data_IF_605050943750
#
_entry.id   IF_605050943750
#
_cell.length_a   1.000
_cell.length_b   1.000
_cell.length_c   1.000
_cell.angle_alpha   90.00
_cell.angle_beta   90.00
_cell.angle_gamma   90.00
#
_symmetry.space_group_name_H-M   'P 1'
#
loop_
_entity.id
_entity.type
_entity.pdbx_description
1 polymer ?
#
# COMPACT_ATOMS: atom_id res chain seq x y z
N UNK A 1 -18.66 -8.70 -2.37
CA UNK A 1 -17.82 -10.03 -3.27
C UNK A 1 -18.56 -10.63 -3.83
N UNK A 2 -19.76 -10.84 -3.74
CA UNK A 2 -21.05 -12.07 -4.61
C UNK A 2 -21.87 -11.47 -5.85
N UNK A 3 -21.25 -10.42 -5.51
CA UNK A 3 -22.37 -9.78 -6.91
C UNK A 3 -22.13 -9.18 -7.98
N UNK A 4 -20.46 -8.71 -7.75
CA UNK A 4 -20.09 -8.74 -9.24
C UNK A 4 -19.62 -9.35 -10.46
N UNK A 5 -18.87 -10.46 -9.96
CA UNK A 5 -19.05 -11.62 -10.52
C UNK A 5 -19.88 -12.22 -11.18
N UNK A 6 -21.18 -11.67 -10.85
CA UNK A 6 -22.21 -12.40 -11.98
C UNK A 6 -22.80 -11.57 -13.31
N UNK A 7 -22.16 -10.32 -12.99
CA UNK A 7 -22.26 -9.14 -14.33
C UNK A 7 -21.18 -8.93 -15.24
N UNK A 8 -20.03 -10.22 -14.79
CA UNK A 8 -19.08 -9.68 -15.76
C UNK A 8 -19.19 -10.66 -17.16
N UNK A 9 -19.94 -12.13 -16.63
CA UNK A 9 -20.50 -13.26 -17.40
C UNK A 9 -21.42 -13.38 -18.52
N UNK A 10 -22.33 -11.88 -18.14
CA UNK A 10 -23.55 -11.85 -19.24
C UNK A 10 -23.59 -11.18 -19.95
N UNK A 11 -22.26 -10.08 -20.57
CA UNK A 11 -22.46 -9.43 -21.71
C UNK A 11 -21.29 -9.71 -22.87
N UNK A 12 -21.61 -11.33 -23.12
CA UNK A 12 -20.59 -11.68 -24.22
C UNK A 12 -22.01 -12.00 -25.08
N UNK A 13 -21.80 -10.94 -26.32
CA UNK A 13 -22.72 -11.47 -27.79
C UNK A 13 -22.34 -12.46 -28.31
N UNK A 14 -23.59 -13.19 -27.81
CA UNK A 14 -23.93 -14.48 -29.07
C UNK A 14 -23.66 -13.69 -30.38
N UNK A 15 -22.36 -14.12 -30.65
CA UNK A 15 -22.14 -14.27 -32.11
C UNK A 15 -22.81 -15.27 -32.87
N UNK A 16 -23.80 -15.23 -33.66
CA UNK A 16 -23.71 -16.50 -34.40
C UNK A 16 -23.13 -16.38 -35.84
N UNK A 17 -22.05 -16.93 -35.94
CA UNK A 17 -21.30 -16.85 -37.80
C UNK A 17 -21.59 -18.23 -37.81
N UNK A 18 -22.31 -18.19 -39.22
CA UNK A 18 -22.16 -19.61 -40.37
C UNK A 18 -20.98 -19.16 -41.16
N UNK A 19 -20.14 -20.23 -40.91
CA UNK A 19 -18.88 -19.74 -42.12
C UNK A 19 -19.21 -20.99 -43.67
N UNK A 20 -19.02 -19.45 -43.89
CA UNK A 20 -18.94 -20.47 -45.94
C UNK A 20 -17.41 -19.26 -46.51
N UNK A 21 -16.31 -20.10 -46.45
CA UNK A 21 -15.05 -20.32 -47.35
C UNK A 21 -14.01 -20.16 -46.76
N UNK A 22 -13.38 -21.04 -47.06
CA UNK A 22 -11.86 -21.87 -47.55
C UNK A 22 -10.87 -21.58 -46.77
N UNK A 23 -9.60 -21.99 -45.90
CA UNK A 23 -8.48 -21.69 -45.57
C UNK A 23 -8.51 -21.75 -44.23
N UNK A 24 -7.98 -22.05 -43.26
CA UNK A 24 -8.23 -22.81 -41.72
C UNK A 24 -6.88 -21.26 -41.49
N UNK A 25 -5.97 -21.02 -42.41
CA UNK A 25 -5.21 -19.77 -41.93
C UNK A 25 -5.79 -18.32 -42.11
N UNK A 26 -6.62 -18.49 -42.60
CA UNK A 26 -7.55 -17.13 -42.87
C UNK A 26 -8.61 -16.70 -41.52
N UNK A 27 -9.30 -18.07 -41.20
CA UNK A 27 -10.02 -17.63 -40.27
C UNK A 27 -9.20 -18.00 -38.73
N UNK A 28 -8.06 -18.53 -38.86
CA UNK A 28 -6.84 -18.53 -37.32
C UNK A 28 -6.92 -16.59 -37.28
N UNK A 29 -6.28 -16.00 -38.30
CA UNK A 29 -6.44 -14.55 -38.22
C UNK A 29 -7.69 -13.65 -38.24
N UNK A 30 -8.50 -14.07 -38.37
CA UNK A 30 -9.68 -13.49 -38.22
C UNK A 30 -10.02 -13.78 -36.46
N UNK A 31 -9.63 -14.69 -36.13
CA UNK A 31 -9.88 -14.94 -34.63
C UNK A 31 -9.38 -13.81 -34.15
N UNK A 32 -7.54 -14.15 -34.10
CA UNK A 32 -7.26 -13.09 -33.12
C UNK A 32 -7.31 -11.85 -33.61
N UNK A 33 -7.76 -11.32 -34.44
CA UNK A 33 -7.77 -9.78 -35.25
C UNK A 33 -9.23 -9.63 -34.33
N UNK A 34 -10.30 -10.39 -34.06
CA UNK A 34 -11.63 -10.44 -33.36
C UNK A 34 -11.32 -10.39 -32.07
N UNK A 35 -10.32 -11.20 -31.34
CA UNK A 35 -10.12 -11.06 -29.88
C UNK A 35 -9.22 -9.82 -29.58
N UNK A 36 -8.48 -9.21 -30.35
CA UNK A 36 -7.54 -8.08 -29.95
C UNK A 36 -8.02 -7.16 -30.22
N UNK A 37 -9.44 -6.87 -30.99
CA UNK A 37 -10.31 -6.04 -31.12
C UNK A 37 -11.38 -6.18 -29.73
N UNK A 38 -12.07 -6.91 -29.87
CA UNK A 38 -12.89 -6.99 -28.06
C UNK A 38 -12.44 -6.76 -27.17
N UNK A 39 -10.60 -7.04 -26.63
CA UNK A 39 -9.96 -6.91 -25.80
C UNK A 39 -9.68 -5.45 -25.58
N UNK A 40 -9.01 -4.68 -26.60
CA UNK A 40 -9.10 -2.99 -26.58
C UNK A 40 -9.82 -2.52 -25.94
N UNK A 41 -11.70 -2.66 -26.28
CA UNK A 41 -12.81 -2.61 -26.35
C UNK A 41 -13.31 -2.76 -24.85
N UNK A 42 -12.94 -3.66 -23.84
CA UNK A 42 -13.40 -3.78 -22.56
C UNK A 42 -12.76 -3.57 -21.74
N UNK A 43 -11.00 -3.53 -22.00
CA UNK A 43 -9.93 -2.84 -20.98
C UNK A 43 -10.56 -1.27 -21.26
N UNK A 44 -11.43 -0.26 -22.93
CA UNK A 44 -11.27 1.12 -22.47
C UNK A 44 -12.74 0.94 -21.42
N UNK A 45 -13.44 0.25 -21.35
CA UNK A 45 -14.73 0.18 -20.39
C UNK A 45 -13.83 0.34 -19.04
N UNK A 46 -12.92 -0.77 -18.85
CA UNK A 46 -12.71 -0.81 -17.55
C UNK A 46 -11.49 0.29 -16.90
N UNK A 47 -11.13 1.10 -17.50
CA UNK A 47 -10.11 2.09 -17.85
C UNK A 47 -10.46 3.02 -17.16
N UNK A 48 -11.72 3.68 -16.85
CA UNK A 48 -12.07 4.69 -15.36
C UNK A 48 -11.55 4.54 -14.34
N UNK A 49 -10.31 4.40 -14.37
CA UNK A 49 -9.26 4.46 -12.36
C UNK A 49 -9.37 5.45 -11.77
N UNK A 50 -9.80 6.39 -12.47
CA UNK A 50 -9.77 8.07 -11.98
C UNK A 50 -10.77 7.51 -11.60
N UNK A 51 -12.28 7.63 -11.61
CA UNK A 51 -13.73 7.60 -10.86
C UNK A 51 -13.59 6.83 -10.02
N UNK A 52 -13.26 5.47 -9.75
CA UNK A 52 -12.77 4.80 -9.13
C UNK A 52 -12.49 5.10 -7.55
N UNK A 53 -11.15 5.43 -7.84
CA UNK A 53 -10.23 5.76 -6.59
C UNK A 53 -10.70 7.48 -6.33
N UNK A 54 -11.16 8.37 -7.52
CA UNK A 54 -11.41 9.96 -6.79
C UNK A 54 -10.42 10.51 -6.69
N UNK A 55 -10.53 12.21 -6.02
CA UNK A 55 -9.38 12.87 -5.42
C UNK A 55 -9.01 12.27 -3.93
N UNK A 56 -8.06 11.12 -3.96
CA UNK A 56 -7.73 10.71 -2.51
C UNK A 56 -5.74 11.16 -2.60
N UNK A 57 -5.71 12.09 -1.60
CA UNK A 57 -4.15 12.96 -1.07
C UNK A 57 -3.62 12.11 -0.87
N UNK A 58 -3.58 10.74 -0.24
CA UNK A 58 -3.10 9.49 0.11
C UNK A 58 -1.94 8.96 -1.18
N UNK A 59 -1.14 9.30 -0.56
CA UNK A 59 0.44 8.99 -1.74
C UNK A 59 0.68 7.41 -2.14
N UNK A 60 0.05 6.19 -1.11
CA UNK A 60 0.14 5.04 -1.38
C UNK A 60 -0.79 4.77 -2.74
N UNK A 61 -2.17 5.66 -2.42
CA UNK A 61 -3.42 5.30 -3.19
C UNK A 61 -3.13 5.61 -4.53
N UNK A 62 -2.82 7.10 -4.40
CA UNK A 62 -1.85 7.78 -5.56
C UNK A 62 -1.20 7.16 -6.32
N UNK A 63 0.06 6.39 -5.90
CA UNK A 63 0.63 4.86 -6.39
C UNK A 63 -0.22 4.26 -7.06
N UNK A 64 -0.73 3.13 -6.47
CA UNK A 64 -1.69 2.29 -6.96
C UNK A 64 -2.45 2.98 -7.47
N UNK A 65 -3.46 3.70 -7.87
CA UNK A 65 -3.91 4.15 -9.12
C UNK A 65 -2.87 4.56 -10.32
N UNK A 66 -1.28 4.91 -10.23
CA UNK A 66 -0.74 5.08 -11.09
C UNK A 66 -0.50 3.43 -11.88
N UNK A 67 0.51 2.44 -11.13
CA UNK A 67 0.42 1.31 -11.18
C UNK A 67 -0.69 0.29 -11.63
N UNK A 68 -2.22 0.65 -11.39
CA UNK A 68 -2.40 0.01 -12.55
C UNK A 68 -3.14 0.50 -13.58
N UNK A 69 -3.15 2.37 -14.12
CA UNK A 69 -3.10 2.53 -15.28
C UNK A 69 -2.54 1.98 -16.30
N UNK A 70 -0.71 1.74 -15.55
CA UNK A 70 0.26 1.77 -16.37
C UNK A 70 -0.26 0.22 -16.64
N UNK A 71 -0.65 -1.27 -15.66
CA UNK A 71 -1.00 -2.24 -16.02
C UNK A 71 -1.83 -2.53 -17.42
N UNK A 72 -2.73 -1.40 -17.02
CA UNK A 72 -3.86 -1.48 -17.92
C UNK A 72 -3.69 -0.91 -19.26
N UNK A 73 -2.53 -0.39 -19.30
CA UNK A 73 -1.96 0.23 -20.86
C UNK A 73 -1.28 -1.07 -21.01
N UNK A 74 -0.17 -1.10 -20.60
CA UNK A 74 0.07 -2.69 -20.99
C UNK A 74 -0.43 -3.89 -21.33
N UNK A 75 -1.34 -4.26 -20.81
CA UNK A 75 -2.28 -5.20 -21.29
C UNK A 75 -3.09 -4.67 -22.42
N UNK A 76 -3.45 -3.45 -23.02
CA UNK A 76 -4.03 -3.09 -24.30
C UNK A 76 -3.04 -3.32 -25.32
N UNK A 77 -1.64 -2.61 -24.92
CA UNK A 77 -0.68 -2.96 -25.63
C UNK A 77 -0.08 -4.87 -26.36
N UNK A 78 -0.61 -5.42 -25.58
CA UNK A 78 -0.01 -6.53 -25.42
C UNK A 78 -0.88 -7.65 -26.74
N UNK A 79 -0.43 -7.75 -27.30
CA UNK A 79 -1.38 -8.64 -28.86
C UNK A 79 -1.59 -10.25 -28.44
N UNK A 80 -2.77 -11.20 -28.11
CA UNK A 80 -3.06 -11.88 -28.14
C UNK A 80 -2.54 -12.79 -29.45
N UNK A 81 -1.90 -13.80 -29.36
CA UNK A 81 -1.46 -14.95 -30.74
C UNK A 81 -1.68 -16.07 -30.37
N UNK A 82 -1.26 -17.24 -31.10
CA UNK A 82 -1.37 -18.54 -31.09
C UNK A 82 -0.27 -18.68 -30.09
N UNK A 83 0.50 -18.20 -29.85
CA UNK A 83 1.54 -18.75 -28.78
C UNK A 83 1.65 -18.12 -27.58
N UNK A 84 0.99 -16.86 -27.56
CA UNK A 84 0.11 -16.12 -26.30
C UNK A 84 -1.25 -15.80 -26.21
N UNK A 85 -2.23 -17.23 -25.87
CA UNK A 85 -3.50 -17.56 -26.40
C UNK A 85 -4.03 -16.35 -25.57
N UNK A 86 -5.71 -16.45 -25.22
CA UNK A 86 -6.26 -15.62 -24.54
C UNK A 86 -6.49 -16.26 -23.19
N UNK A 87 -6.39 -17.20 -22.35
CA UNK A 87 -6.20 -17.51 -21.35
C UNK A 87 -5.01 -17.34 -20.65
N UNK A 88 -3.75 -17.68 -21.48
CA UNK A 88 -2.37 -16.82 -21.11
C UNK A 88 -1.99 -15.57 -20.43
N UNK A 89 -2.97 -14.73 -21.27
CA UNK A 89 -2.89 -12.91 -21.31
C UNK A 89 -3.87 -13.08 -20.25
N UNK A 90 -5.32 -13.67 -20.00
CA UNK A 90 -6.31 -13.54 -18.55
C UNK A 90 -5.53 -13.68 -17.41
N UNK A 91 -4.47 -15.06 -17.26
CA UNK A 91 -3.93 -15.38 -16.16
C UNK A 91 -2.74 -14.64 -16.14
N UNK A 92 -1.87 -14.25 -16.47
CA UNK A 92 -1.02 -13.04 -16.61
C UNK A 92 -1.82 -11.74 -15.88
N UNK A 93 -2.72 -11.23 -16.58
CA UNK A 93 -3.33 -10.36 -16.37
C UNK A 93 -4.07 -10.41 -14.97
N UNK A 94 -4.88 -11.44 -14.50
CA UNK A 94 -5.04 -11.41 -12.74
C UNK A 94 -3.70 -11.62 -12.34
N UNK A 95 -2.77 -12.05 -12.13
CA UNK A 95 -1.72 -12.36 -11.38
C UNK A 95 -1.22 -10.59 -11.34
N UNK A 96 -0.52 -10.40 -12.28
CA UNK A 96 -0.29 -8.57 -11.97
C UNK A 96 -1.25 -7.86 -11.72
N UNK A 97 -2.56 -8.05 -11.63
CA UNK A 97 -4.03 -7.27 -10.67
C UNK A 97 -3.34 -7.84 -8.96
N UNK A 98 -3.27 -9.12 -9.36
CA UNK A 98 -3.66 -9.71 -7.77
C UNK A 98 -2.17 -8.83 -6.99
N UNK A 99 -1.51 -9.06 -7.68
CA UNK A 99 -0.18 -8.64 -7.12
C UNK A 99 -0.08 -7.26 -6.55
N UNK A 100 -0.72 -6.12 -7.29
CA UNK A 100 -0.83 -4.56 -7.12
C UNK A 100 -1.69 -4.50 -5.87
N UNK A 101 -2.57 -5.31 -5.74
CA UNK A 101 -3.42 -5.31 -4.56
C UNK A 101 -2.57 -5.84 -3.50
N UNK A 102 -1.91 -6.87 -3.73
CA UNK A 102 -1.10 -7.45 -2.48
C UNK A 102 -0.69 -6.61 -1.77
N UNK A 103 0.54 -6.22 -2.71
CA UNK A 103 1.86 -5.20 -2.64
C UNK A 103 0.97 -4.09 -1.70
N UNK A 104 -0.03 -3.35 -2.20
CA UNK A 104 -0.49 -2.34 -1.59
C UNK A 104 -1.28 -2.68 -0.10
N UNK A 105 -1.69 -3.60 0.22
CA UNK A 105 -2.14 -4.30 1.57
C UNK A 105 -1.28 -4.49 2.47
N UNK A 106 -0.06 -4.96 1.91
CA UNK A 106 1.49 -5.19 2.58
C UNK A 106 1.93 -3.95 2.81
N UNK A 107 1.56 -3.00 2.21
CA UNK A 107 2.50 -1.51 2.64
C UNK A 107 1.34 -0.83 3.53
N UNK A 108 0.53 -1.16 3.60
CA UNK A 108 -0.94 -0.42 4.60
C UNK A 108 -0.81 -1.11 6.05
N UNK A 109 -0.97 -2.75 5.80
CA UNK A 109 -0.58 -3.42 7.09
C UNK A 109 0.77 -3.13 8.28
N UNK A 110 1.73 -2.96 7.21
CA UNK A 110 3.26 -2.62 7.68
C UNK A 110 3.04 -1.11 8.59
N UNK A 111 2.61 -0.24 7.74
CA UNK A 111 1.95 1.31 8.11
C UNK A 111 1.33 1.54 9.91
N UNK A 112 -0.09 0.78 10.04
CA UNK A 112 -0.39 0.14 10.84
C UNK A 112 0.34 -0.40 12.03
N UNK A 113 1.14 -1.30 11.53
CA UNK A 113 2.20 -1.98 12.88
C UNK A 113 3.26 -0.90 13.50
N UNK A 114 3.62 -0.60 12.26
CA UNK A 114 4.44 0.58 12.69
C UNK A 114 3.97 1.74 13.87
N UNK A 115 2.71 2.35 13.53
CA UNK A 115 1.92 3.45 14.28
C UNK A 115 1.43 2.78 15.66
N UNK A 116 1.03 1.87 15.52
CA UNK A 116 0.98 1.05 16.82
C UNK A 116 2.02 0.54 17.77
N UNK A 117 3.16 0.23 17.09
CA UNK A 117 4.40 0.00 17.60
C UNK A 117 4.63 1.62 18.30
N UNK A 118 4.95 2.73 17.78
CA UNK A 118 5.18 4.01 18.34
C UNK A 118 4.08 4.33 19.66
N UNK A 119 2.64 4.22 19.72
CA UNK A 119 1.92 4.29 20.39
C UNK A 119 2.20 3.45 21.83
N UNK A 120 2.40 2.32 21.21
CA UNK A 120 2.87 1.94 22.40
C UNK A 120 3.50 1.83 23.33
N UNK A 121 4.93 2.38 22.79
CA UNK A 121 5.94 2.98 23.10
C UNK A 121 5.92 4.25 23.68
N UNK A 122 5.19 4.98 23.25
CA UNK A 122 4.54 6.23 23.86
C UNK A 122 3.96 6.06 25.07
N UNK A 123 2.75 5.65 25.21
CA UNK A 123 2.34 4.48 26.64
C UNK A 123 3.22 3.96 27.62
N UNK A 124 4.00 3.21 27.52
CA UNK A 124 4.90 2.76 28.22
C UNK A 124 5.96 3.84 28.71
N UNK A 125 6.51 4.68 27.70
CA UNK A 125 7.53 5.50 28.22
C UNK A 125 6.34 6.44 29.25
N UNK A 126 5.15 6.77 28.74
CA UNK A 126 4.74 8.24 29.94
C UNK A 126 4.47 7.40 31.17
N UNK A 127 3.64 6.22 31.26
CA UNK A 127 3.59 5.46 32.47
C UNK A 127 5.15 5.61 32.95
N UNK A 128 6.56 4.95 32.81
CA UNK A 128 7.68 5.16 33.09
C UNK A 128 7.92 6.60 33.79
N UNK A 129 7.64 7.68 33.51
CA UNK A 129 7.80 8.97 33.21
C UNK A 129 7.16 9.25 35.24
N UNK A 130 5.59 9.35 34.77
CA UNK A 130 4.67 9.08 36.00
C UNK A 130 5.62 8.25 36.54
N UNK A 131 5.55 7.15 36.96
CA UNK A 131 6.52 6.05 38.23
C UNK A 131 7.75 7.15 38.52
N UNK A 132 8.88 7.44 37.81
CA UNK A 132 10.22 7.66 38.06
C UNK A 132 10.36 9.23 38.26
N UNK A 133 9.73 10.01 37.77
CA UNK A 133 10.18 11.21 37.59
C UNK A 133 9.56 12.17 38.09
N UNK A 134 8.23 11.76 39.47
CA UNK A 134 7.84 12.74 40.13
C UNK A 134 8.52 13.56 41.20
N UNK A 135 9.96 13.20 41.66
CA UNK A 135 10.40 13.91 42.55
C UNK A 135 10.91 15.38 41.83
N UNK A 136 10.97 16.25 42.59
CA UNK A 136 11.56 17.59 41.75
C UNK A 136 13.22 18.13 41.47
N UNK A 137 13.72 17.15 41.81
CA UNK A 137 15.06 16.62 41.80
C UNK A 137 15.02 16.38 39.96
N UNK A 138 14.24 15.67 39.80
CA UNK A 138 14.31 15.15 37.97
C UNK A 138 13.91 16.41 37.25
N UNK A 139 13.24 17.54 37.99
CA UNK A 139 12.74 18.52 36.84
C UNK A 139 13.31 18.83 35.48
N UNK A 140 14.18 19.00 35.17
CA UNK A 140 15.60 19.05 34.14
C UNK A 140 15.24 17.98 33.00
N UNK A 141 14.91 16.44 33.70
CA UNK A 141 14.62 15.89 32.25
C UNK A 141 13.34 15.53 32.43
N UNK A 142 12.37 15.85 32.93
CA UNK A 142 10.53 16.51 33.05
C UNK A 142 10.90 17.67 31.71
N UNK A 143 11.30 18.87 31.86
CA UNK A 143 11.70 19.60 30.57
C UNK A 143 12.31 19.34 29.46
N UNK A 144 13.00 18.50 29.34
CA UNK A 144 13.67 17.68 28.53
C UNK A 144 12.94 16.93 27.12
N UNK A 145 11.81 16.47 28.46
CA UNK A 145 11.12 15.27 27.55
C UNK A 145 10.09 16.22 26.97
N UNK A 146 9.46 17.33 27.88
CA UNK A 146 8.34 17.95 27.21
C UNK A 146 8.65 19.02 25.64
N UNK A 147 10.21 19.02 25.47
CA UNK A 147 10.41 19.81 24.58
C UNK A 147 10.23 18.59 23.55
N UNK A 148 11.02 17.43 23.46
CA UNK A 148 11.17 16.54 22.77
C UNK A 148 9.87 16.64 22.11
N UNK A 149 8.79 16.31 22.44
CA UNK A 149 7.28 16.19 22.23
C UNK A 149 6.77 17.98 21.81
N UNK A 150 7.32 18.84 22.60
CA UNK A 150 7.14 20.07 21.74
C UNK A 150 7.42 20.42 20.30
N UNK A 151 8.46 19.49 19.90
CA UNK A 151 9.54 19.63 18.91
C UNK A 151 9.05 18.87 17.81
N UNK A 152 8.88 17.53 18.31
CA UNK A 152 8.79 16.43 18.00
C UNK A 152 7.26 15.69 17.73
N UNK A 153 6.95 16.16 16.45
CA UNK A 153 5.17 15.46 16.25
C UNK A 153 5.35 14.36 15.16
N UNK A 154 4.64 13.51 15.64
CA UNK A 154 4.45 11.81 15.45
C UNK A 154 3.37 12.09 14.27
N UNK A 155 3.44 11.89 12.93
CA UNK A 155 2.08 12.00 11.89
C UNK A 155 2.01 10.59 11.23
N UNK A 156 0.93 9.85 11.56
CA UNK A 156 0.83 8.26 11.33
C UNK A 156 0.73 8.36 9.70
N UNK A 157 0.68 9.89 9.07
CA UNK A 157 0.29 9.55 7.17
C UNK A 157 1.91 9.63 6.50
N UNK A 158 2.96 9.27 7.49
CA UNK A 158 4.52 9.40 6.72
C UNK A 158 4.23 7.70 6.24
N UNK A 159 5.25 7.90 5.24
CA UNK A 159 6.01 6.88 4.48
C UNK A 159 6.59 5.95 5.62
N UNK A 160 6.27 4.79 5.46
CA UNK A 160 7.18 3.26 6.42
C UNK A 160 8.33 3.72 6.85
N UNK A 161 9.43 4.00 6.32
CA UNK A 161 10.76 4.65 6.50
C UNK A 161 10.73 5.59 7.49
N UNK A 162 9.97 7.01 6.95
CA UNK A 162 10.08 8.12 8.08
C UNK A 162 9.59 7.32 9.40
N UNK A 163 8.43 6.80 9.77
CA UNK A 163 7.68 6.25 10.55
C UNK A 163 8.97 5.02 11.51
N UNK A 164 9.20 4.06 10.74
CA UNK A 164 10.47 3.72 11.38
C UNK A 164 11.45 4.70 12.04
N UNK A 165 12.54 5.48 11.11
CA UNK A 165 12.95 6.28 11.53
C UNK A 165 12.66 7.13 12.91
N UNK A 166 11.30 7.70 13.43
CA UNK A 166 11.25 8.43 14.07
C UNK A 166 10.63 7.10 15.64
N UNK A 167 10.45 6.29 15.20
CA UNK A 167 9.95 4.89 16.20
C UNK A 167 11.89 4.93 16.67
N UNK A 168 12.57 4.95 16.02
CA UNK A 168 14.04 4.46 16.49
C UNK A 168 14.76 5.98 17.21
N UNK A 169 14.45 7.37 16.60
CA UNK A 169 14.69 8.31 17.36
C UNK A 169 14.01 8.50 18.47
N UNK A 170 12.75 8.01 18.81
CA UNK A 170 12.16 7.89 20.36
C UNK A 170 12.54 6.91 21.15
N UNK A 171 12.85 5.93 20.45
CA UNK A 171 13.68 5.10 21.08
C UNK A 171 15.00 5.34 22.08
N UNK A 172 16.12 5.94 21.02
CA UNK A 172 17.05 6.41 21.51
C UNK A 172 16.84 7.72 22.51
N UNK A 173 15.71 8.40 22.59
CA UNK A 173 15.50 9.74 23.20
C UNK A 173 15.20 9.05 24.70
N UNK A 174 13.83 7.94 24.85
CA UNK A 174 13.60 7.26 25.76
C UNK A 174 15.20 7.03 26.41
N UNK A 175 16.06 6.26 26.26
CA UNK A 175 17.24 5.52 26.43
C UNK A 175 18.31 6.59 26.70
N UNK A 176 18.46 7.69 26.76
CA UNK A 176 18.76 9.09 27.14
C UNK A 176 18.51 9.14 28.36
N UNK A 177 17.10 9.61 28.37
CA UNK A 177 16.85 10.04 29.70
C UNK A 177 16.70 8.79 30.66
N UNK A 178 16.78 7.57 30.41
CA UNK A 178 16.55 6.65 31.56
C UNK A 178 18.27 6.21 32.01
N UNK A 179 19.03 6.48 30.98
CA UNK A 179 20.20 6.94 31.62
C UNK A 179 21.14 8.05 32.45
N UNK A 180 20.46 9.25 32.21
CA UNK A 180 20.60 10.18 32.57
C UNK A 180 20.21 10.46 33.92
N UNK A 181 18.63 9.89 34.14
CA UNK A 181 17.76 9.66 35.26
C UNK A 181 18.97 8.86 36.64
N UNK A 182 19.90 7.61 35.52
CA UNK A 182 20.56 6.98 36.93
C UNK A 182 21.58 7.69 36.91
N UNK A 183 22.57 8.52 36.48
CA UNK A 183 23.48 9.37 36.64
C UNK A 183 23.11 10.32 37.86
N UNK A 184 22.01 11.43 37.60
CA UNK A 184 21.42 12.00 38.35
C UNK A 184 21.19 11.51 40.15
N UNK A 185 20.65 10.18 40.28
CA UNK A 185 20.33 9.23 41.17
C UNK A 185 21.72 8.99 41.82
N UNK A 186 22.89 8.73 41.15
CA UNK A 186 24.12 8.31 41.71
C UNK A 186 24.71 10.16 42.42
N UNK A 187 24.51 10.50 41.58
CA UNK A 187 25.27 11.65 42.30
C UNK A 187 23.82 12.65 43.39
N UNK A 188 22.99 12.13 43.52
CA UNK A 188 22.34 12.19 44.28
C UNK A 188 22.58 11.35 46.04
N UNK A 189 23.23 10.22 45.52
CA UNK A 189 23.71 9.13 46.98
C UNK A 189 25.08 9.29 47.15
N UNK A 190 26.07 10.24 46.48
CA UNK A 190 27.08 10.25 46.87
C UNK A 190 27.48 11.51 47.56
N UNK A 191 26.57 12.50 47.73
CA UNK A 191 26.27 13.71 49.24
C UNK A 191 25.95 13.46 50.07
#
# INVERSE_FOLDING_TARGET
MKKITKAFLGFLPVITFTPALVSCSKVEEIKYTLINAIKADVLKLISNVEEFFGDVPDQDVVKLKNDIKELLTSLRNERISKEKNLTEFLDQAKAKFKKLVNDFVTIRSKQIELVQTYFVKYYDFSKWVLNNLIDPKYNSLVNKIKNYFDTNEFNYTWENEKIEQEINNFNTFIISIKQEKGQIDNATNAR
#
